data_IF_097322350080
#
_entry.id   IF_097322350080
#
_cell.length_a   1.000
_cell.length_b   1.000
_cell.length_c   1.000
_cell.angle_alpha   90.00
_cell.angle_beta   90.00
_cell.angle_gamma   90.00
#
_symmetry.space_group_name_H-M   'P 1'
#
loop_
_entity.id
_entity.type
_entity.pdbx_description
1 polymer ?
#
# COMPACT_ATOMS: atom_id res chain seq x y z
N UNK A 1 14.22 -13.57 -2.66
CA UNK A 1 12.30 -13.18 -2.97
C UNK A 1 13.02 -11.27 -3.73
N UNK A 2 11.86 -11.33 -4.13
CA UNK A 2 11.61 -10.08 -4.78
C UNK A 2 11.40 -9.27 -4.11
N UNK A 3 11.98 -7.80 -3.83
CA UNK A 3 11.78 -6.82 -2.85
C UNK A 3 10.62 -6.52 -3.12
N UNK A 4 9.65 -6.31 -3.90
CA UNK A 4 8.73 -5.92 -4.46
C UNK A 4 7.48 -6.09 -4.55
N UNK A 5 6.67 -5.43 -4.56
CA UNK A 5 5.29 -6.07 -4.37
C UNK A 5 3.97 -5.50 -5.20
N UNK A 6 3.00 -6.33 -5.66
CA UNK A 6 2.28 -5.55 -6.90
C UNK A 6 1.45 -4.62 -5.88
N UNK A 7 1.30 -3.06 -6.38
CA UNK A 7 0.59 -1.99 -6.12
C UNK A 7 -0.74 -2.11 -5.84
N UNK A 8 -1.07 -2.91 -6.79
CA UNK A 8 -2.76 -2.60 -7.37
C UNK A 8 -3.56 -3.90 -6.32
N UNK A 9 -2.73 -4.93 -6.31
CA UNK A 9 -3.48 -5.90 -4.63
C UNK A 9 -3.75 -5.29 -3.57
N UNK A 10 -1.98 -4.84 -3.18
CA UNK A 10 -1.99 -3.92 -2.12
C UNK A 10 -3.19 -2.82 -1.90
N UNK A 11 -3.11 -2.07 -2.54
CA UNK A 11 -4.36 -0.67 -2.81
C UNK A 11 -5.87 -1.13 -2.64
N UNK A 12 -6.77 -2.59 -3.51
CA UNK A 12 -7.36 -3.09 -3.23
C UNK A 12 -7.60 -3.75 -1.88
N UNK A 13 -6.56 -4.51 -1.24
CA UNK A 13 -6.68 -4.70 0.13
C UNK A 13 -7.24 -4.00 1.04
N UNK A 14 -6.58 -2.49 0.84
CA UNK A 14 -6.69 -1.46 1.60
C UNK A 14 -8.19 -0.74 1.56
N UNK A 15 -8.73 -1.47 0.56
CA UNK A 15 -9.56 -0.04 0.09
C UNK A 15 -10.76 -1.09 0.75
N UNK A 16 -10.43 -2.61 0.51
CA UNK A 16 -11.25 -3.54 1.16
C UNK A 16 -11.90 -3.29 2.64
N UNK A 17 -10.36 -3.42 3.31
CA UNK A 17 -10.33 -2.76 4.57
C UNK A 17 -11.24 -1.68 5.03
N UNK A 18 -11.31 -0.93 3.97
CA UNK A 18 -12.32 0.57 4.43
C UNK A 18 -11.03 1.49 5.11
N UNK A 19 -9.94 1.06 4.69
CA UNK A 19 -8.83 1.73 5.45
C UNK A 19 -8.44 2.90 4.80
N UNK A 20 -9.06 3.06 3.76
CA UNK A 20 -8.67 3.95 2.79
C UNK A 20 -9.85 5.12 2.35
N UNK A 21 -9.86 6.10 2.50
CA UNK A 21 -10.79 7.23 1.66
C UNK A 21 -10.83 7.83 0.76
N UNK A 22 -9.35 7.88 0.68
CA UNK A 22 -9.25 8.80 -0.88
C UNK A 22 -7.53 8.66 -1.60
N UNK A 23 -7.54 8.11 -3.02
CA UNK A 23 -6.74 8.13 -3.25
C UNK A 23 -5.82 9.23 -4.55
N UNK A 24 -5.11 9.54 -4.17
CA UNK A 24 -4.47 10.72 -4.79
C UNK A 24 -3.42 10.31 -6.03
N UNK A 25 -3.59 10.21 -7.30
CA UNK A 25 -1.92 9.60 -8.00
C UNK A 25 -1.57 11.15 -8.48
N UNK A 26 -0.09 11.17 -8.25
CA UNK A 26 0.46 12.14 -9.07
C UNK A 26 1.80 11.50 -9.75
N UNK A 27 1.53 11.52 -11.40
CA UNK A 27 2.34 11.08 -11.90
C UNK A 27 3.65 12.38 -11.94
N UNK A 28 4.78 12.57 -11.14
CA UNK A 28 5.96 13.43 -11.39
C UNK A 28 7.35 12.10 -10.77
N UNK A 29 8.06 11.86 -12.10
CA UNK A 29 8.98 11.45 -12.03
C UNK A 29 9.25 9.61 -11.18
N UNK A 30 8.83 9.82 -10.13
CA UNK A 30 8.48 8.23 -9.75
C UNK A 30 6.91 8.46 -8.93
N UNK A 31 6.48 7.73 -9.62
CA UNK A 31 4.82 7.53 -9.12
C UNK A 31 4.32 7.55 -7.70
N UNK A 32 3.88 8.40 -7.44
CA UNK A 32 3.55 8.11 -5.62
C UNK A 32 2.00 8.35 -5.37
N UNK A 33 1.44 6.94 -4.95
CA UNK A 33 0.24 7.01 -4.02
C UNK A 33 0.27 7.79 -2.82
N UNK A 34 -0.62 8.98 -2.85
CA UNK A 34 -1.01 9.70 -1.35
C UNK A 34 -2.50 9.01 -1.02
N UNK A 35 -2.36 8.51 -0.12
CA UNK A 35 -3.60 7.62 0.05
C UNK A 35 -4.07 8.50 1.82
N UNK A 36 -5.33 8.92 1.88
CA UNK A 36 -5.97 9.28 3.11
C UNK A 36 -6.10 8.19 4.01
N UNK A 37 -6.22 8.17 5.08
CA UNK A 37 -6.51 6.82 5.89
C UNK A 37 -7.55 7.14 6.83
N UNK A 38 -8.25 5.94 7.41
CA UNK A 38 -8.81 6.34 8.68
C UNK A 38 -8.71 5.01 9.28
N UNK A 39 -8.65 5.36 10.37
CA UNK A 39 -8.31 3.77 11.38
C UNK A 39 -9.52 3.65 12.47
N UNK A 40 -9.62 2.96 12.80
CA UNK A 40 -10.94 2.40 13.95
C UNK A 40 -10.81 2.89 14.83
N UNK A 41 -9.37 3.81 15.84
CA UNK A 41 -8.97 3.79 17.00
C UNK A 41 -9.48 5.44 16.33
N UNK A 42 -10.22 6.10 15.57
CA UNK A 42 -9.79 7.45 14.59
C UNK A 42 -9.27 7.84 14.42
N UNK A 43 -7.52 7.89 14.64
CA UNK A 43 -6.79 7.91 13.98
C UNK A 43 -6.34 8.06 12.80
N UNK A 44 -6.81 9.66 12.02
CA UNK A 44 -6.93 10.31 10.56
C UNK A 44 -5.69 10.31 9.89
N UNK A 45 -5.15 10.06 8.83
CA UNK A 45 -3.95 11.16 8.24
C UNK A 45 -4.17 10.39 6.99
N UNK A 46 -2.63 10.86 6.52
CA UNK A 46 -2.13 10.89 4.63
C UNK A 46 -0.69 9.98 4.84
N UNK A 47 -0.61 9.19 4.26
CA UNK A 47 0.47 8.07 3.71
C UNK A 47 0.48 8.36 2.67
N UNK A 48 1.95 8.10 1.88
CA UNK A 48 2.29 8.57 0.88
C UNK A 48 3.37 6.96 0.27
N UNK A 49 2.65 5.94 -0.58
CA UNK A 49 3.33 5.12 -1.42
C UNK A 49 4.11 5.23 -2.24
N UNK A 50 5.83 4.90 -2.61
CA UNK A 50 6.16 5.49 -3.47
C UNK A 50 6.29 4.28 -4.66
N UNK A 51 5.84 4.11 -5.56
CA UNK A 51 5.45 3.06 -6.35
C UNK A 51 6.52 3.35 -7.97
N UNK A 52 7.39 2.06 -8.69
CA UNK A 52 8.21 2.00 -9.61
C UNK A 52 6.85 1.09 -10.70
N UNK A 53 7.07 1.30 -11.77
CA UNK A 53 6.64 1.26 -12.75
C UNK A 53 7.54 -0.02 -13.46
N UNK A 54 7.13 -1.00 -13.67
CA UNK A 54 8.14 -1.99 -14.54
C UNK A 54 7.19 -3.03 -15.44
N UNK A 55 7.70 -2.94 -16.69
CA UNK A 55 6.45 -3.89 -17.45
C UNK A 55 5.28 -3.82 -17.88
N UNK A 56 4.60 -2.22 -17.05
CA UNK A 56 3.13 -1.91 -17.17
C UNK A 56 2.79 -2.58 -15.75
N UNK A 57 3.78 -3.00 -15.07
CA UNK A 57 2.88 -3.10 -13.35
C UNK A 57 3.41 -2.36 -12.40
N UNK A 58 2.66 -1.68 -11.47
CA UNK A 58 2.89 -0.61 -10.62
C UNK A 58 3.83 -1.73 -9.38
N UNK A 59 4.56 -1.34 -8.67
CA UNK A 59 5.34 -2.48 -7.65
C UNK A 59 5.81 -1.53 -6.69
N UNK A 60 5.25 -1.52 -5.43
CA UNK A 60 5.46 -1.18 -4.19
C UNK A 60 7.19 -2.04 -3.18
N UNK A 61 7.96 -1.13 -2.92
CA UNK A 61 9.28 -1.73 -2.45
C UNK A 61 8.96 -2.29 -0.95
N UNK A 62 9.33 -3.56 -1.04
CA UNK A 62 9.30 -4.17 0.69
C UNK A 62 8.72 -3.23 1.91
N UNK A 63 10.48 -2.36 2.35
CA UNK A 63 10.51 -1.54 2.63
C UNK A 63 9.41 -0.04 3.12
N UNK A 64 9.29 0.08 2.02
CA UNK A 64 8.20 1.10 1.92
C UNK A 64 6.21 0.72 2.62
N UNK A 65 6.22 -0.21 1.94
CA UNK A 65 4.84 -1.24 1.97
C UNK A 65 4.85 -1.38 3.78
N UNK A 66 6.40 -1.51 4.31
CA UNK A 66 5.37 -2.58 5.89
C UNK A 66 5.95 -1.04 6.63
N UNK A 67 6.40 0.32 6.24
CA UNK A 67 6.53 1.41 6.77
C UNK A 67 4.86 1.72 6.73
N UNK A 68 3.87 1.28 5.66
CA UNK A 68 2.89 1.97 5.30
C UNK A 68 1.78 1.06 6.25
N UNK A 69 1.90 -0.02 6.40
CA UNK A 69 1.07 -0.97 7.16
C UNK A 69 1.18 -0.76 9.01
N UNK A 70 2.44 -0.56 9.06
CA UNK A 70 3.03 -0.36 10.61
C UNK A 70 1.99 1.19 10.95
N UNK A 71 1.97 2.09 9.81
CA UNK A 71 0.71 3.15 10.52
C UNK A 71 -0.48 2.80 10.25
N UNK A 72 -1.04 1.99 9.58
CA UNK A 72 -2.19 1.44 9.54
C UNK A 72 -2.66 0.40 10.72
N UNK A 73 -2.54 -0.08 11.04
CA UNK A 73 -1.85 -0.85 12.05
C UNK A 73 -2.72 -1.81 12.06
N UNK A 74 -2.25 -2.22 10.74
CA UNK A 74 -2.79 -3.53 10.30
C UNK A 74 -1.88 -5.15 10.71
N UNK A 75 -2.80 -5.89 11.14
CA UNK A 75 -1.98 -7.66 12.01
C UNK A 75 -0.72 -8.26 11.46
N UNK A 76 0.22 -8.65 11.79
CA UNK A 76 1.07 -9.09 11.33
C UNK A 76 0.35 -10.75 10.56
N UNK A 77 -0.83 -11.08 10.46
CA UNK A 77 -1.26 -12.07 9.82
C UNK A 77 -2.03 -11.92 8.68
N UNK A 78 -2.42 -10.39 8.58
CA UNK A 78 -3.01 -10.08 7.51
C UNK A 78 -2.33 -9.35 6.65
N UNK A 79 -0.70 -8.81 7.16
CA UNK A 79 0.19 -8.66 6.44
C UNK A 79 0.91 -9.80 5.77
N UNK A 80 0.69 -11.12 6.47
CA UNK A 80 1.16 -12.62 5.85
C UNK A 80 0.14 -12.57 4.64
N UNK A 81 -1.26 -12.74 5.25
CA UNK A 81 -1.89 -13.17 3.85
C UNK A 81 -2.01 -11.90 2.58
N UNK A 82 -1.60 -10.64 3.00
CA UNK A 82 -1.54 -9.85 1.90
C UNK A 82 -0.52 -9.72 1.02
N UNK A 83 1.16 -10.83 1.64
CA UNK A 83 2.39 -10.97 1.18
C UNK A 83 2.24 -12.10 0.04
N UNK A 84 1.32 -13.51 0.75
CA UNK A 84 0.88 -14.48 -0.25
C UNK A 84 0.37 -13.79 -1.10
N UNK A 85 -0.54 -13.19 -1.12
CA UNK A 85 -1.61 -12.78 -2.54
C UNK A 85 -0.81 -11.88 -3.47
N UNK A 86 0.26 -11.22 -2.91
CA UNK A 86 1.13 -10.58 -4.03
C UNK A 86 2.15 -11.07 -4.28
N UNK A 87 2.46 -12.36 -4.51
CA UNK A 87 3.49 -13.34 -4.72
C UNK A 87 3.18 -13.99 -5.97
N UNK A 88 3.86 -13.59 -7.41
CA UNK A 88 3.28 -14.09 -8.64
C UNK A 88 3.81 -14.89 -8.67
#
# INVERSE_FOLDING_TARGET
MSNFYDADIVINFLIKKKLITNINWKKYNNLKYTVNFNREDGLNGIISFEITVENKKHLIRLHNLAICLAHLNISEEEINELIKSCLV
#
